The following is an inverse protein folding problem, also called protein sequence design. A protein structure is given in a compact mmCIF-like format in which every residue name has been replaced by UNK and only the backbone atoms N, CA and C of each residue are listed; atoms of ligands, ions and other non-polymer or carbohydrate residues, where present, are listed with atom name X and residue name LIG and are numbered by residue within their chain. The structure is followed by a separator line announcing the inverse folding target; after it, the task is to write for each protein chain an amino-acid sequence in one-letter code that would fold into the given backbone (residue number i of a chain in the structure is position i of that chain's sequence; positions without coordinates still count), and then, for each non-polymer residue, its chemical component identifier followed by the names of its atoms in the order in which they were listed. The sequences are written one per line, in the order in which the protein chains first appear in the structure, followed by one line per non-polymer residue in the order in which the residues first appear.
data_IF_744923360514
#
_entry.id   IF_744923360514
#
_cell.length_a   1.000
_cell.length_b   1.000
_cell.length_c   1.000
_cell.angle_alpha   90.00
_cell.angle_beta   90.00
_cell.angle_gamma   90.00
#
_symmetry.space_group_name_H-M   'P 1'
#
loop_
_entity.id
_entity.type
_entity.pdbx_description
1 polymer ?
#
# COMPACT_ATOMS: atom_id res chain seq x y z
N UNK A 1 29.67 -17.04 -14.85
CA UNK A 1 29.06 -16.27 -15.89
C UNK A 1 27.68 -16.34 -16.02
N UNK A 2 26.99 -14.94 -14.80
CA UNK A 2 25.93 -15.05 -15.01
C UNK A 2 25.05 -13.83 -15.79
N UNK A 3 24.08 -14.34 -16.11
CA UNK A 3 23.49 -13.34 -17.82
C UNK A 3 22.99 -12.05 -17.38
N UNK A 4 21.93 -11.15 -18.19
CA UNK A 4 22.03 -9.51 -18.36
C UNK A 4 21.23 -9.42 -17.49
N UNK A 5 20.93 -9.81 -16.24
CA UNK A 5 20.05 -9.04 -15.07
C UNK A 5 20.88 -7.89 -14.23
N UNK A 6 22.43 -7.70 -14.34
CA UNK A 6 23.23 -7.21 -13.66
C UNK A 6 23.07 -5.35 -13.52
N UNK A 7 22.06 -5.06 -14.73
CA UNK A 7 22.13 -3.72 -14.29
C UNK A 7 20.82 -3.20 -13.68
N UNK A 8 20.03 -3.45 -13.45
CA UNK A 8 18.77 -2.74 -12.88
C UNK A 8 17.57 -3.88 -12.33
N UNK A 9 17.71 -4.86 -12.66
CA UNK A 9 16.44 -5.78 -12.48
C UNK A 9 16.37 -6.89 -11.83
N UNK A 10 15.40 -7.26 -10.74
CA UNK A 10 15.54 -8.05 -9.93
C UNK A 10 14.41 -9.36 -10.59
N UNK A 11 14.55 -10.55 -11.18
CA UNK A 11 13.97 -11.65 -11.30
C UNK A 11 14.41 -12.39 -9.81
N UNK A 12 12.92 -12.85 -9.00
CA UNK A 12 12.63 -13.31 -8.02
C UNK A 12 11.60 -14.35 -8.42
N UNK A 13 11.74 -15.88 -8.07
CA UNK A 13 10.94 -17.02 -8.17
C UNK A 13 10.96 -18.22 -7.23
N UNK A 14 9.70 -18.97 -7.11
CA UNK A 14 9.54 -19.94 -6.21
C UNK A 14 8.50 -19.06 -4.81
N UNK A 15 8.89 -20.03 -3.83
CA UNK A 15 7.51 -19.71 -2.52
C UNK A 15 8.19 -18.53 -1.84
N UNK A 16 9.59 -18.39 -2.04
CA UNK A 16 10.12 -16.97 -1.20
C UNK A 16 9.13 -15.53 -1.76
N UNK A 17 9.31 -15.58 -2.99
CA UNK A 17 8.64 -14.12 -3.55
C UNK A 17 7.12 -14.11 -3.27
N UNK A 18 6.32 -15.72 -3.34
CA UNK A 18 4.95 -15.92 -2.71
C UNK A 18 4.61 -15.13 -1.22
N UNK A 19 5.79 -15.34 0.22
CA UNK A 19 5.98 -15.54 0.72
C UNK A 19 6.51 -13.21 1.41
N UNK A 20 6.93 -13.11 -0.06
CA UNK A 20 6.76 -12.21 -0.06
C UNK A 20 6.25 -10.84 0.23
N UNK A 21 5.33 -11.28 -0.95
CA UNK A 21 4.18 -10.41 -1.29
C UNK A 21 2.80 -10.84 -0.59
N UNK A 22 2.84 -11.61 0.38
CA UNK A 22 1.75 -12.20 1.33
C UNK A 22 2.17 -11.18 2.46
N UNK A 23 3.28 -11.30 2.47
CA UNK A 23 3.88 -10.42 4.01
C UNK A 23 3.64 -8.40 3.69
N UNK A 24 4.29 -8.32 2.46
CA UNK A 24 3.87 -6.61 2.21
C UNK A 24 2.32 -6.09 2.10
N UNK A 25 1.30 -7.63 2.14
CA UNK A 25 0.30 -7.00 1.86
C UNK A 25 -0.08 -6.93 3.15
N UNK A 26 0.29 -8.15 4.15
CA UNK A 26 -0.55 -7.97 5.47
C UNK A 26 -0.16 -7.02 6.25
N UNK A 27 1.38 -6.39 5.63
CA UNK A 27 2.08 -4.93 6.36
C UNK A 27 0.59 -3.80 6.23
N UNK A 28 0.65 -3.47 5.15
CA UNK A 28 -0.49 -2.54 4.95
C UNK A 28 -2.06 -3.17 5.08
N UNK A 29 -2.29 -4.31 5.06
CA UNK A 29 -3.43 -4.54 5.78
C UNK A 29 -3.68 -4.16 7.49
N UNK A 30 -2.88 -4.01 7.92
CA UNK A 30 -2.03 -3.94 9.73
C UNK A 30 -2.38 -2.39 10.01
N UNK A 31 -2.00 -1.62 9.06
CA UNK A 31 -1.53 -0.17 8.80
C UNK A 31 -3.23 0.30 9.44
N UNK A 32 -3.87 -0.10 8.33
CA UNK A 32 -4.99 0.66 7.89
C UNK A 32 -6.31 -0.02 9.09
N UNK A 33 -5.91 -1.28 9.23
CA UNK A 33 -7.08 -2.14 9.99
C UNK A 33 -6.97 -1.23 11.05
N UNK A 34 -6.05 -0.77 12.10
CA UNK A 34 -6.02 -0.42 13.24
C UNK A 34 -6.78 1.49 13.06
N UNK A 35 -6.85 2.10 12.02
CA UNK A 35 -7.78 3.15 11.88
C UNK A 35 -9.04 3.01 11.24
N UNK A 36 -9.63 1.63 11.08
CA UNK A 36 -10.91 1.54 10.74
C UNK A 36 -12.19 1.34 12.24
N UNK A 37 -13.03 2.05 11.80
CA UNK A 37 -14.39 1.83 12.53
C UNK A 37 -14.25 3.56 13.84
N UNK A 38 -15.60 3.64 14.19
CA UNK A 38 -15.71 5.14 15.13
C UNK A 38 -14.80 4.79 16.38
N UNK A 39 -13.81 3.98 17.17
CA UNK A 39 -13.00 4.34 17.60
C UNK A 39 -11.21 3.80 16.99
N UNK A 40 -11.33 3.87 15.84
CA UNK A 40 -10.17 3.82 14.79
C UNK A 40 -8.85 4.64 15.53
N UNK A 41 -7.82 4.70 15.54
CA UNK A 41 -6.56 5.26 15.74
C UNK A 41 -6.11 6.10 14.44
N UNK A 42 -6.14 7.69 14.73
CA UNK A 42 -5.09 8.27 13.85
C UNK A 42 -4.16 8.20 13.52
N UNK A 43 -3.38 8.02 12.60
CA UNK A 43 -1.94 7.95 12.05
C UNK A 43 -1.19 9.48 12.02
N UNK A 44 -0.14 9.54 12.29
CA UNK A 44 0.53 10.46 12.25
C UNK A 44 1.93 10.45 11.10
N UNK A 45 1.37 10.74 9.96
CA UNK A 45 2.34 10.52 8.66
C UNK A 45 3.09 11.93 8.80
N UNK A 46 3.96 11.57 8.64
CA UNK A 46 5.70 13.09 8.34
C UNK A 46 5.91 12.72 7.03
N UNK A 47 5.75 13.60 6.12
CA UNK A 47 6.59 13.55 4.82
C UNK A 47 8.28 13.80 4.67
N UNK A 48 9.06 13.90 3.59
CA UNK A 48 10.06 13.71 3.71
C UNK A 48 10.98 15.60 3.78
N UNK A 49 10.05 16.43 3.52
CA UNK A 49 9.92 17.39 3.78
C UNK A 49 9.60 18.20 5.03
N UNK A 50 9.04 17.09 6.06
CA UNK A 50 8.61 17.71 7.73
C UNK A 50 7.50 17.84 7.85
N UNK A 51 6.61 18.12 6.62
CA UNK A 51 4.94 18.12 6.89
C UNK A 51 4.19 17.08 7.42
N UNK A 52 3.40 17.19 8.55
CA UNK A 52 2.78 16.20 9.45
C UNK A 52 1.17 16.30 9.05
N UNK A 53 0.62 15.37 8.62
CA UNK A 53 -0.55 14.83 8.68
C UNK A 53 -1.13 14.19 9.51
N UNK A 54 -2.01 14.39 9.86
CA UNK A 54 -2.29 13.18 11.15
C UNK A 54 -4.02 12.84 10.49
N UNK A 55 -4.21 11.70 9.77
CA UNK A 55 -5.57 11.39 9.13
C UNK A 55 -5.53 9.68 10.23
N UNK A 56 -7.01 9.83 10.21
CA UNK A 56 -7.50 8.07 10.40
C UNK A 56 -8.13 7.76 8.94
N UNK A 57 -8.24 8.08 7.91
CA UNK A 57 -8.64 7.77 6.29
C UNK A 57 -7.92 7.07 5.61
N UNK A 58 -8.21 5.82 5.32
CA UNK A 58 -7.22 4.70 4.73
C UNK A 58 -6.96 5.17 3.75
N UNK A 59 -7.66 5.96 2.91
CA UNK A 59 -7.42 6.15 1.44
C UNK A 59 -6.29 7.34 1.23
N UNK A 60 -6.34 7.87 2.29
CA UNK A 60 -5.61 9.49 2.51
C UNK A 60 -4.04 8.64 3.13
N UNK A 61 -4.28 7.46 4.13
CA UNK A 61 -2.92 7.22 4.00
C UNK A 61 -2.36 6.24 3.09
N UNK A 62 -2.96 5.37 2.70
CA UNK A 62 -2.77 4.86 1.27
C UNK A 62 -1.86 5.46 0.15
N UNK A 63 -2.47 6.83 0.17
CA UNK A 63 -1.55 7.26 -1.01
C UNK A 63 -0.21 8.28 -0.48
N UNK A 64 -0.20 8.65 0.87
CA UNK A 64 1.30 8.86 1.45
C UNK A 64 2.01 8.08 1.90
N UNK A 65 1.53 6.91 1.83
CA UNK A 65 2.70 5.83 1.84
C UNK A 65 3.69 5.00 0.64
N UNK A 66 4.99 5.69 0.72
CA UNK A 66 5.96 5.00 0.35
C UNK A 66 5.84 3.64 -0.07
N UNK A 67 5.69 3.08 -1.07
CA UNK A 67 5.53 1.28 -1.27
C UNK A 67 6.90 1.31 -2.20
N UNK A 68 8.35 0.49 -1.86
CA UNK A 68 8.83 0.05 -2.62
C UNK A 68 8.14 -1.95 -3.77
N UNK A 69 7.37 -2.28 -2.30
CA UNK A 69 7.40 -3.58 -3.04
C UNK A 69 6.29 -3.55 -3.82
N UNK A 70 6.55 -3.92 -5.43
CA UNK A 70 5.44 -4.11 -6.51
C UNK A 70 4.03 -4.78 -6.06
N UNK A 71 4.36 -6.03 -5.53
CA UNK A 71 2.92 -6.49 -5.04
C UNK A 71 1.69 -5.78 -4.25
N UNK A 72 2.61 -4.81 -3.42
CA UNK A 72 1.95 -3.79 -2.47
C UNK A 72 1.83 -3.08 -3.05
N UNK A 73 2.46 -2.01 -4.03
CA UNK A 73 1.52 -0.48 -4.74
C UNK A 73 0.62 -1.12 -5.49
N UNK A 74 0.26 -2.56 -6.27
CA UNK A 74 -0.93 -2.69 -6.78
C UNK A 74 -2.08 -2.96 -5.92
N UNK A 75 -1.64 -2.94 -4.63
CA UNK A 75 -2.78 -3.12 -4.04
C UNK A 75 -3.51 -1.91 -3.23
N UNK A 76 -2.51 -0.90 -3.47
CA UNK A 76 -2.74 0.35 -2.80
C UNK A 76 -3.62 1.74 -4.11
N UNK A 77 -3.26 1.05 -5.37
CA UNK A 77 -3.91 1.02 -6.41
C UNK A 77 -5.41 0.50 -6.85
N UNK A 78 -5.62 -0.61 -6.40
CA UNK A 78 -6.65 -1.25 -6.91
C UNK A 78 -7.47 -0.37 -5.22
N UNK A 79 -7.15 -0.61 -4.30
CA UNK A 79 -8.34 0.30 -3.53
C UNK A 79 -8.46 1.74 -3.24
N UNK A 80 -7.53 2.42 -4.01
CA UNK A 80 -7.94 3.98 -4.14
C UNK A 80 -9.32 3.56 -5.41
N UNK A 81 -8.60 2.95 -6.72
CA UNK A 81 -9.61 2.86 -7.82
C UNK A 81 -11.14 2.45 -7.01
N UNK A 82 -11.32 0.93 -5.94
CA UNK A 82 -12.67 0.95 -5.98
C UNK A 82 -13.37 1.36 -4.80
N UNK A 83 -12.93 2.53 -4.30
CA UNK A 83 -13.03 3.90 -3.46
C UNK A 83 -13.87 5.04 -4.72
N UNK A 84 -13.08 5.05 -5.57
CA UNK A 84 -13.39 5.81 -6.41
C UNK A 84 -14.72 5.04 -7.16
N UNK A 85 -14.85 4.18 -7.78
CA UNK A 85 -15.54 3.64 -8.17
C UNK A 85 -17.14 3.14 -7.37
N UNK A 86 -17.02 3.03 -6.16
CA UNK A 86 -17.63 3.02 -5.18
C UNK A 86 -19.21 4.11 -4.81
N UNK A 87 -18.04 5.38 -5.21
CA UNK A 87 -18.81 6.60 -5.29
C UNK A 87 -19.87 6.39 -6.40
N UNK A 88 -18.86 5.86 -7.44
CA UNK A 88 -20.20 6.05 -8.59
C UNK A 88 -21.03 5.09 -8.55
N UNK A 89 -20.78 3.96 -8.81
CA UNK A 89 -21.77 2.93 -8.50
C UNK A 89 -22.98 2.87 -8.15
N UNK A 90 -23.15 3.45 -7.01
CA UNK A 90 -24.44 4.06 -6.31
C UNK A 90 -25.31 5.12 -6.85
N UNK A 91 -24.72 5.62 -8.21
CA UNK A 91 -25.33 6.21 -9.01
C UNK A 91 -26.22 6.02 -10.65
N UNK A 92 -26.65 5.02 -10.64
CA UNK A 92 -27.15 4.30 -11.42
C UNK A 92 -28.08 3.57 -10.77
#
# INVERSE_FOLDING_TARGET
MEGPLSMFGDCKTGEAIRSQNVMAAALIANIVKSSLGPVGLDKMLVDDIGDVTITNDGATILKLLEVEHPAANVLCELWLSTCLQGSSALYQ
#
